data_IF_454353060993
#
_entry.id   IF_454353060993
#
_cell.length_a   1.000
_cell.length_b   1.000
_cell.length_c   1.000
_cell.angle_alpha   90.00
_cell.angle_beta   90.00
_cell.angle_gamma   90.00
#
_symmetry.space_group_name_H-M   'P 1'
#
loop_
_entity.id
_entity.type
_entity.pdbx_description
1 polymer ?
#
# COMPACT_ATOMS: atom_id res chain seq x y z
N UNK A 1 19.96 18.31 -35.83
CA UNK A 1 18.42 17.59 -35.64
C UNK A 1 18.99 16.13 -35.09
N UNK A 2 19.81 15.32 -35.75
CA UNK A 2 20.26 13.76 -35.03
C UNK A 2 20.55 13.85 -33.58
N UNK A 3 21.59 15.03 -33.53
CA UNK A 3 22.01 15.02 -31.66
C UNK A 3 20.97 15.23 -30.66
N UNK A 4 20.08 15.69 -30.99
CA UNK A 4 18.88 16.03 -29.87
C UNK A 4 17.70 15.07 -29.96
N UNK A 5 17.98 13.95 -31.31
CA UNK A 5 17.21 12.99 -30.60
C UNK A 5 17.34 12.17 -30.13
N UNK A 6 18.70 11.67 -30.24
CA UNK A 6 19.88 10.64 -30.04
C UNK A 6 19.97 11.40 -27.87
N UNK A 7 19.98 12.68 -27.42
CA UNK A 7 19.76 13.04 -26.54
C UNK A 7 18.31 12.49 -25.67
N UNK A 8 17.41 13.02 -26.27
CA UNK A 8 15.83 12.79 -26.28
C UNK A 8 15.72 11.41 -25.61
N UNK A 9 16.14 10.04 -26.54
CA UNK A 9 16.44 9.21 -26.16
C UNK A 9 17.16 8.26 -25.20
N UNK A 10 17.92 8.86 -24.58
CA UNK A 10 18.84 8.57 -24.08
C UNK A 10 18.16 8.90 -22.28
N UNK A 11 17.82 10.24 -22.40
CA UNK A 11 17.07 10.60 -21.29
C UNK A 11 15.75 9.51 -20.87
N UNK A 12 14.88 9.39 -22.26
CA UNK A 12 14.21 8.47 -21.89
C UNK A 12 14.15 7.30 -21.60
N UNK A 13 15.40 6.62 -21.93
CA UNK A 13 15.76 5.25 -21.31
C UNK A 13 16.23 5.11 -19.93
N UNK A 14 16.84 6.78 -19.36
CA UNK A 14 17.37 6.65 -18.09
C UNK A 14 15.66 6.67 -17.05
N UNK A 15 14.55 7.81 -17.61
CA UNK A 15 14.15 7.96 -17.11
C UNK A 15 13.00 6.23 -17.21
N UNK A 16 13.36 5.86 -17.88
CA UNK A 16 12.57 3.96 -17.68
C UNK A 16 13.48 3.48 -17.07
N UNK A 17 14.51 3.17 -16.96
CA UNK A 17 15.15 2.58 -15.97
C UNK A 17 15.45 2.52 -14.75
N UNK A 18 15.07 3.91 -14.25
CA UNK A 18 15.05 4.41 -12.97
C UNK A 18 13.24 4.10 -12.17
N UNK A 19 12.26 4.08 -13.00
CA UNK A 19 11.27 4.24 -12.95
C UNK A 19 11.07 2.41 -12.69
N UNK A 20 11.84 1.72 -13.77
CA UNK A 20 11.96 0.01 -13.38
C UNK A 20 12.48 -0.29 -12.08
N UNK A 21 13.54 0.32 -11.57
CA UNK A 21 13.81 -0.20 -10.37
C UNK A 21 13.28 0.21 -8.82
N UNK A 22 12.71 1.24 -9.12
CA UNK A 22 11.85 2.15 -7.97
C UNK A 22 10.08 1.02 -7.98
N UNK A 23 9.60 0.61 -8.74
CA UNK A 23 8.73 -0.33 -9.31
C UNK A 23 8.58 -1.48 -8.55
N UNK A 24 9.64 -2.16 -9.28
CA UNK A 24 9.95 -3.59 -8.71
C UNK A 24 9.82 -3.38 -6.94
N UNK A 25 10.27 -2.20 -6.23
CA UNK A 25 10.53 -2.01 -5.08
C UNK A 25 9.21 -1.63 -4.29
N UNK A 26 8.29 -0.97 -4.92
CA UNK A 26 6.88 -0.40 -4.49
C UNK A 26 6.27 -2.19 -4.28
N UNK A 27 6.39 -2.61 -6.07
CA UNK A 27 5.60 -3.59 -5.87
C UNK A 27 5.72 -4.62 -4.78
N UNK A 28 7.00 -4.64 -4.55
CA UNK A 28 7.23 -5.92 -3.16
C UNK A 28 6.60 -5.17 -1.87
N UNK A 29 6.87 -3.88 -1.64
CA UNK A 29 6.29 -3.46 -0.36
C UNK A 29 4.14 -3.31 -0.54
N UNK A 30 3.96 -3.27 -2.21
CA UNK A 30 2.50 -4.04 -2.03
C UNK A 30 2.17 -4.95 -1.51
N UNK A 31 2.88 -5.95 -1.83
CA UNK A 31 2.73 -7.37 -2.12
C UNK A 31 2.45 -7.92 -0.23
N UNK A 32 4.07 -7.16 0.45
CA UNK A 32 3.65 -7.55 2.21
C UNK A 32 2.52 -6.96 2.88
N UNK A 33 2.20 -5.99 2.02
CA UNK A 33 0.62 -4.96 2.56
C UNK A 33 -0.40 -5.90 2.45
N UNK A 34 -0.21 -6.65 0.82
CA UNK A 34 -1.38 -7.67 0.62
C UNK A 34 -1.34 -8.72 1.32
N UNK A 35 -0.65 -9.48 1.88
CA UNK A 35 -0.08 -10.43 2.16
C UNK A 35 -0.88 -10.11 3.71
N UNK A 36 -0.58 -9.00 4.35
CA UNK A 36 -0.46 -9.01 5.82
C UNK A 36 -2.21 -8.70 5.67
N UNK A 37 -2.91 -7.83 5.08
CA UNK A 37 -4.40 -7.91 5.19
C UNK A 37 -5.01 -9.19 4.64
N UNK A 38 -4.46 -10.00 3.98
CA UNK A 38 -5.16 -10.65 3.88
C UNK A 38 -5.27 -11.96 5.14
N UNK A 39 -4.16 -12.19 6.03
CA UNK A 39 -3.90 -12.56 7.79
C UNK A 39 -4.96 -12.09 8.64
N UNK A 40 -5.58 -10.52 7.97
CA UNK A 40 -6.22 -10.34 8.84
C UNK A 40 -7.80 -10.45 8.99
N UNK A 41 -8.71 -10.62 8.40
CA UNK A 41 -9.36 -11.35 9.26
C UNK A 41 -9.68 -12.20 9.69
N UNK A 42 -8.92 -13.41 9.53
CA UNK A 42 -8.10 -14.62 10.35
C UNK A 42 -8.19 -13.99 11.79
N UNK A 43 -7.63 -12.87 12.17
CA UNK A 43 -6.86 -12.17 13.28
C UNK A 43 -8.30 -11.77 13.66
N UNK A 44 -9.15 -11.18 12.97
CA UNK A 44 -10.59 -10.52 13.26
C UNK A 44 -11.19 -11.52 13.83
N UNK A 45 -11.40 -12.82 13.38
CA UNK A 45 -12.13 -14.12 14.04
C UNK A 45 -11.91 -13.60 15.29
N UNK A 46 -10.76 -13.81 15.83
CA UNK A 46 -10.10 -14.12 17.25
C UNK A 46 -10.36 -12.70 17.86
N UNK A 47 -10.88 -11.60 17.02
CA UNK A 47 -11.41 -10.17 18.43
C UNK A 47 -13.08 -9.98 18.15
N UNK A 48 -13.53 -11.19 17.03
CA UNK A 48 -14.98 -10.91 16.81
C UNK A 48 -16.13 -11.84 18.33
N UNK A 49 -15.25 -12.75 19.24
CA UNK A 49 -15.05 -13.21 20.36
C UNK A 49 -15.01 -12.79 21.17
N UNK A 50 -14.57 -11.10 21.11
CA UNK A 50 -14.08 -10.40 22.27
C UNK A 50 -15.19 -8.81 22.20
N UNK A 51 -15.94 -8.65 20.67
CA UNK A 51 -16.10 -7.44 20.74
C UNK A 51 -17.66 -7.52 19.68
N UNK A 52 -18.73 -6.63 19.71
CA UNK A 52 -20.43 -7.24 19.24
C UNK A 52 -20.30 -6.88 17.68
N UNK A 53 -19.40 -5.80 17.07
CA UNK A 53 -19.75 -5.07 16.15
C UNK A 53 -18.49 -5.33 15.29
N UNK A 54 -18.08 -6.10 14.18
CA UNK A 54 -17.70 -5.85 13.20
C UNK A 54 -17.30 -4.76 12.46
N UNK A 55 -18.34 -3.70 12.18
CA UNK A 55 -18.50 -2.63 11.59
C UNK A 55 -17.63 -1.39 12.61
N UNK A 56 -17.44 -1.71 13.90
CA UNK A 56 -16.86 -0.78 14.77
C UNK A 56 -15.27 -1.34 14.82
N UNK A 57 -14.66 -2.15 14.27
CA UNK A 57 -13.60 -2.42 14.00
C UNK A 57 -12.68 -1.69 12.87
N UNK A 58 -13.76 -2.06 11.54
CA UNK A 58 -13.58 -1.28 10.23
C UNK A 58 -13.10 -0.21 10.69
N UNK A 59 -14.63 0.63 11.58
CA UNK A 59 -13.90 2.24 11.92
C UNK A 59 -12.72 2.41 12.49
N UNK A 60 -12.55 1.77 13.84
CA UNK A 60 -11.23 1.99 14.56
C UNK A 60 -9.68 1.77 13.30
N UNK A 61 -10.16 0.95 12.79
CA UNK A 61 -8.67 0.33 11.99
C UNK A 61 -8.83 1.93 10.82
N UNK A 62 -9.92 2.53 10.33
CA UNK A 62 -9.74 3.73 9.31
C UNK A 62 -9.26 4.74 9.96
N UNK A 63 -9.79 4.56 11.31
CA UNK A 63 -9.03 6.10 12.22
C UNK A 63 -6.94 6.06 12.72
N UNK A 64 -7.55 4.71 12.76
CA UNK A 64 -5.68 4.28 13.11
C UNK A 64 -4.95 4.68 11.99
N UNK A 65 -5.22 4.55 10.53
CA UNK A 65 -4.96 4.33 9.42
C UNK A 65 -4.51 5.93 9.16
N UNK A 66 -5.91 7.03 9.20
CA UNK A 66 -5.93 7.93 9.10
C UNK A 66 -4.96 9.01 9.87
N UNK A 67 -4.82 8.44 11.22
CA UNK A 67 -3.84 8.94 12.55
C UNK A 67 -2.55 8.77 12.14
N UNK A 68 -2.17 7.28 11.46
CA UNK A 68 -0.43 7.56 10.99
C UNK A 68 -0.66 7.87 10.11
N UNK A 69 -0.86 8.13 8.52
CA UNK A 69 -0.85 9.05 7.53
C UNK A 69 -0.95 10.53 8.15
N UNK A 70 -1.63 10.96 9.00
CA UNK A 70 -1.19 12.77 9.34
C UNK A 70 -0.05 12.77 10.40
N UNK A 71 0.08 11.73 10.88
CA UNK A 71 1.88 11.35 11.76
C UNK A 71 2.61 11.50 10.45
N UNK A 72 2.96 10.91 9.36
CA UNK A 72 3.76 10.87 8.41
C UNK A 72 3.44 11.83 7.31
N UNK A 73 3.10 13.18 7.03
CA UNK A 73 2.72 13.62 6.20
C UNK A 73 3.49 14.43 6.40
N UNK A 74 3.97 15.32 7.30
CA UNK A 74 4.91 16.21 7.62
C UNK A 74 6.55 16.00 7.73
N UNK A 75 6.76 14.70 8.22
CA UNK A 75 7.51 14.36 9.14
C UNK A 75 8.78 13.02 8.25
N UNK A 76 8.04 12.37 7.17
CA UNK A 76 8.70 11.27 5.96
C UNK A 76 9.54 11.84 5.08
N UNK A 77 10.55 11.41 4.77
CA UNK A 77 11.53 11.50 3.27
C UNK A 77 10.58 10.82 2.49
N UNK A 78 10.31 11.34 1.56
CA UNK A 78 9.42 11.27 -0.19
C UNK A 78 9.53 9.68 -0.43
N UNK A 79 10.86 8.70 0.42
CA UNK A 79 10.83 7.32 -0.11
C UNK A 79 10.14 6.36 0.71
N UNK A 80 10.11 7.09 1.82
CA UNK A 80 9.79 6.10 3.29
C UNK A 80 7.81 6.09 3.07
N UNK A 81 7.70 7.87 2.42
CA UNK A 81 6.25 7.90 2.72
C UNK A 81 5.67 6.93 1.78
N UNK A 82 6.18 7.31 0.06
CA UNK A 82 5.75 6.23 -0.79
C UNK A 82 6.00 4.67 -0.67
N UNK A 83 6.83 4.38 0.12
CA UNK A 83 6.45 2.83 0.78
C UNK A 83 5.68 2.70 1.63
N UNK A 84 5.28 3.20 2.53
CA UNK A 84 3.91 3.04 3.43
C UNK A 84 2.62 3.40 2.24
N UNK A 85 2.82 4.19 1.72
CA UNK A 85 1.91 4.53 0.21
C UNK A 85 1.39 2.72 0.29
N UNK A 86 2.29 2.20 -0.81
CA UNK A 86 2.28 0.74 -1.42
C UNK A 86 2.11 -0.44 -0.13
N UNK A 87 2.58 -0.71 1.09
CA UNK A 87 1.90 -1.42 1.74
C UNK A 87 0.52 -1.25 2.53
N UNK A 88 0.23 0.10 2.38
CA UNK A 88 -1.65 0.61 2.59
C UNK A 88 -2.61 0.01 1.68
N UNK A 89 -1.84 0.38 0.08
CA UNK A 89 -2.46 0.21 -0.53
C UNK A 89 -2.75 -2.07 -0.89
N UNK A 90 -1.57 -2.11 -0.79
CA UNK A 90 -1.85 -3.96 -0.22
C UNK A 90 -2.90 -4.26 0.51
N UNK A 91 -2.99 -3.59 1.87
CA UNK A 91 -3.25 -4.09 2.95
C UNK A 91 -4.82 -3.81 2.96
N UNK A 92 -5.35 -2.58 2.09
CA UNK A 92 -6.52 -1.99 2.11
C UNK A 92 -7.33 -3.22 0.46
N UNK A 93 -6.59 -3.63 -0.12
CA UNK A 93 -6.91 -4.44 -1.11
C UNK A 93 -6.82 -5.86 -0.55
N UNK A 94 -6.33 -6.40 0.74
CA UNK A 94 -5.95 -7.91 1.08
C UNK A 94 -7.29 -7.90 1.99
N UNK A 95 -7.36 -6.80 2.87
CA UNK A 95 -9.17 -6.32 3.47
C UNK A 95 -10.15 -6.28 2.58
N UNK A 96 -10.24 -5.83 1.46
CA UNK A 96 -11.29 -5.91 0.57
C UNK A 96 -11.58 -7.42 0.00
N UNK A 97 -10.81 -8.22 -0.44
CA UNK A 97 -10.28 -9.65 -1.09
C UNK A 97 -10.82 -10.04 0.34
N UNK A 98 -11.07 -10.37 1.71
CA UNK A 98 -11.50 -10.82 2.44
C UNK A 98 -12.70 -11.14 2.68
N UNK A 99 -12.81 -9.49 3.01
CA UNK A 99 -14.23 -9.22 3.28
C UNK A 99 -15.23 -9.43 1.78
N UNK A 100 -14.90 -9.84 0.60
CA UNK A 100 -15.93 -10.41 -0.36
C UNK A 100 -15.81 -11.85 0.02
N UNK A 101 -14.73 -12.12 0.28
CA UNK A 101 -14.80 -13.88 0.66
C UNK A 101 -15.91 -14.44 1.32
N UNK A 102 -15.94 -13.34 2.76
CA UNK A 102 -17.23 -13.42 3.73
C UNK A 102 -18.88 -13.62 3.10
N UNK A 103 -18.74 -12.53 2.06
CA UNK A 103 -19.80 -11.85 2.20
C UNK A 103 -20.87 -12.90 0.78
N UNK A 104 -20.14 -13.72 -0.11
CA UNK A 104 -20.20 -14.45 -0.92
C UNK A 104 -21.21 -15.59 -0.38
#
# INVERSE_FOLDING_TARGET
MQQIIKKGKKNYQLKVSIFQTYFASLFKFFFIGFLIGNFFGSFLNFFRNLFLWDGFLIIIILLIFEFFNFLFYKQLKKILFSILIAIRGGLLIGFFVDAFKVGS
#
